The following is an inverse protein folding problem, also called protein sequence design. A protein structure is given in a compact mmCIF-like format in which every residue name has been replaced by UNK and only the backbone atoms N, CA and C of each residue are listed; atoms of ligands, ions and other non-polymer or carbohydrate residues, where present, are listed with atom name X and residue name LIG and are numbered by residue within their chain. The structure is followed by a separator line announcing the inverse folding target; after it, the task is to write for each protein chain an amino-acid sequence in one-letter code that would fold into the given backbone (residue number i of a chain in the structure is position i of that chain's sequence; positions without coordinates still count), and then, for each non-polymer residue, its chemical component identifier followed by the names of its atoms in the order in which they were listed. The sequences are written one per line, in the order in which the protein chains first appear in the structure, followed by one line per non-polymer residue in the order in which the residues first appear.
data_IF_987228196528
#
_entry.id   IF_987228196528
#
_cell.length_a   1.000
_cell.length_b   1.000
_cell.length_c   1.000
_cell.angle_alpha   90.00
_cell.angle_beta   90.00
_cell.angle_gamma   90.00
#
_symmetry.space_group_name_H-M   'P 1'
#
loop_
_entity.id
_entity.type
_entity.pdbx_description
1 polymer ?
#
# COMPACT_ATOMS: atom_id res chain seq x y z
N UNK A 1 -1.67 22.97 -20.68
CA UNK A 1 -2.63 22.33 -20.38
C UNK A 1 -3.08 23.49 -19.40
N UNK A 2 -4.37 24.23 -19.80
CA UNK A 2 -5.39 24.59 -18.34
C UNK A 2 -6.02 23.57 -17.54
N UNK A 3 -5.51 23.79 -16.21
CA UNK A 3 -6.22 22.75 -15.44
C UNK A 3 -7.23 23.76 -14.36
N UNK A 4 -8.85 23.44 -14.78
CA UNK A 4 -9.77 24.24 -13.76
C UNK A 4 -10.10 22.64 -12.97
N UNK A 5 -10.25 23.42 -11.37
CA UNK A 5 -10.00 22.44 -10.32
C UNK A 5 -11.47 22.94 -9.28
N UNK A 6 -11.89 21.83 -9.18
CA UNK A 6 -13.12 22.01 -8.53
C UNK A 6 -13.53 20.62 -7.31
N UNK A 7 -13.59 21.04 -6.06
CA UNK A 7 -14.33 19.76 -5.05
C UNK A 7 -15.59 19.85 -5.30
N UNK A 8 -16.09 19.19 -5.19
CA UNK A 8 -18.00 18.60 -4.88
C UNK A 8 -18.41 19.44 -3.95
N UNK A 9 -17.88 19.79 -3.36
CA UNK A 9 -18.36 20.33 -1.85
C UNK A 9 -17.44 21.66 -1.74
N UNK A 10 -17.44 22.58 -2.76
CA UNK A 10 -17.47 23.99 -3.08
C UNK A 10 -16.02 24.68 -2.90
N UNK A 11 -15.41 24.32 -2.50
CA UNK A 11 -13.58 24.75 -3.01
C UNK A 11 -13.15 25.02 -4.64
N UNK A 12 -13.27 26.04 -4.90
CA UNK A 12 -12.72 26.21 -6.23
C UNK A 12 -11.19 26.39 -6.35
N UNK A 13 -10.44 26.04 -6.66
CA UNK A 13 -8.80 26.14 -6.12
C UNK A 13 -8.38 26.62 -7.49
N UNK A 14 -9.11 27.18 -8.29
CA UNK A 14 -8.55 28.14 -9.45
C UNK A 14 -8.31 27.57 -10.81
N UNK A 15 -7.80 28.45 -11.50
CA UNK A 15 -6.99 27.87 -12.52
C UNK A 15 -5.29 28.02 -12.66
N UNK A 16 -4.78 26.84 -13.13
CA UNK A 16 -3.28 26.84 -13.52
C UNK A 16 -3.01 26.09 -14.96
N UNK A 17 -2.16 26.65 -15.61
CA UNK A 17 -1.14 26.83 -16.59
C UNK A 17 -0.30 25.84 -16.37
N UNK A 18 -0.55 24.58 -16.67
CA UNK A 18 1.02 23.59 -17.09
C UNK A 18 1.72 23.50 -18.16
N UNK A 19 3.04 23.77 -18.24
CA UNK A 19 3.83 24.43 -19.03
C UNK A 19 4.27 22.16 -19.57
N UNK A 20 4.58 21.86 -20.67
CA UNK A 20 5.14 20.34 -20.75
C UNK A 20 6.59 20.55 -20.28
N UNK A 21 6.31 19.18 -18.92
CA UNK A 21 7.41 18.52 -18.35
C UNK A 21 6.93 18.74 -16.87
N UNK A 22 6.15 20.10 -16.40
CA UNK A 22 5.93 20.45 -15.54
C UNK A 22 5.17 19.36 -14.65
N UNK A 23 5.04 19.84 -13.36
CA UNK A 23 4.28 19.16 -12.43
C UNK A 23 3.71 20.31 -11.48
N UNK A 24 2.71 19.63 -10.84
CA UNK A 24 1.80 20.94 -9.76
C UNK A 24 1.40 19.63 -8.65
N UNK A 25 1.27 19.78 -7.28
CA UNK A 25 1.46 18.61 -6.48
C UNK A 25 0.14 19.73 -5.44
N UNK A 26 -0.78 18.99 -4.67
CA UNK A 26 -1.46 19.62 -3.75
C UNK A 26 -1.89 18.37 -2.77
N UNK A 27 -2.20 18.77 -1.54
CA UNK A 27 -2.79 17.61 -0.82
C UNK A 27 -4.43 18.23 -0.59
N UNK A 28 -5.25 17.29 0.16
CA UNK A 28 -6.47 17.37 0.78
C UNK A 28 -6.86 16.35 2.00
N UNK A 29 -7.95 16.85 2.73
CA UNK A 29 -8.54 15.55 3.61
C UNK A 29 -9.13 14.91 3.04
N UNK A 30 -9.62 13.69 3.24
CA UNK A 30 -10.77 13.26 3.21
C UNK A 30 -11.79 12.82 3.95
N UNK A 31 -13.28 13.14 3.90
CA UNK A 31 -13.69 13.52 4.96
C UNK A 31 -14.33 11.81 5.63
N UNK A 32 -14.88 11.80 6.77
CA UNK A 32 -15.25 10.43 7.27
C UNK A 32 -16.03 9.64 6.96
N UNK A 33 -16.95 9.93 6.27
CA UNK A 33 -18.28 9.80 5.65
C UNK A 33 -18.08 9.29 4.16
N UNK A 34 -16.52 8.76 3.49
CA UNK A 34 -15.98 9.03 2.12
C UNK A 34 -16.70 9.62 1.03
N UNK A 35 -17.69 10.27 1.06
CA UNK A 35 -18.08 11.28 0.21
C UNK A 35 -17.36 12.06 -0.56
N UNK A 36 -15.91 12.46 -0.44
CA UNK A 36 -15.30 13.43 -0.95
C UNK A 36 -14.86 12.87 -2.37
N UNK A 37 -15.23 14.13 -3.54
CA UNK A 37 -15.22 14.03 -5.16
C UNK A 37 -14.39 14.69 -5.19
N UNK A 38 -13.17 14.95 -6.15
CA UNK A 38 -12.39 15.85 -6.77
C UNK A 38 -12.44 15.73 -8.24
N UNK A 39 -12.65 16.40 -8.65
CA UNK A 39 -12.62 16.44 -10.44
C UNK A 39 -12.29 17.69 -10.92
N UNK A 40 -11.56 17.52 -12.22
CA UNK A 40 -10.31 18.69 -12.70
C UNK A 40 -11.02 18.59 -14.14
N UNK A 41 -11.04 20.08 -14.45
CA UNK A 41 -11.57 20.25 -15.80
C UNK A 41 -10.26 20.42 -16.56
N UNK A 42 -9.74 19.90 -17.71
CA UNK A 42 -8.85 20.02 -18.83
C UNK A 42 -9.08 20.96 -19.78
N UNK A 43 -8.58 22.03 -20.29
CA UNK A 43 -8.43 22.74 -21.49
C UNK A 43 -7.90 22.24 -22.46
N UNK A 44 -7.33 21.85 -23.48
CA UNK A 44 -6.49 21.56 -24.39
C UNK A 44 -6.84 22.23 -25.89
N UNK A 45 -6.15 22.18 -26.77
CA UNK A 45 -6.66 22.32 -28.24
C UNK A 45 -7.71 21.43 -28.51
N UNK A 46 -7.83 20.48 -27.85
CA UNK A 46 -8.37 19.29 -28.74
C UNK A 46 -9.94 19.64 -27.96
N UNK A 47 -9.69 20.89 -27.13
CA UNK A 47 -11.16 21.14 -26.12
C UNK A 47 -10.98 20.84 -24.92
N UNK A 48 -12.41 21.13 -24.39
CA UNK A 48 -12.78 20.63 -22.97
C UNK A 48 -13.14 19.57 -22.19
N UNK A 49 -12.08 18.50 -21.01
CA UNK A 49 -12.99 17.49 -21.01
C UNK A 49 -12.69 17.70 -19.22
N UNK A 50 -13.60 17.24 -18.32
CA UNK A 50 -13.92 16.73 -17.31
C UNK A 50 -13.46 15.17 -16.37
N UNK A 51 -12.49 15.05 -15.77
CA UNK A 51 -12.40 14.11 -14.89
C UNK A 51 -12.40 13.55 -13.78
N UNK A 52 -12.98 12.41 -13.27
CA UNK A 52 -12.93 12.38 -11.36
C UNK A 52 -11.57 11.84 -10.87
N UNK A 53 -10.79 12.85 -10.70
CA UNK A 53 -9.66 12.29 -10.65
C UNK A 53 -9.20 12.20 -9.12
N UNK A 54 -10.36 12.18 -8.19
CA UNK A 54 -10.23 11.48 -6.78
C UNK A 54 -11.65 11.38 -6.23
N UNK A 55 -12.00 10.22 -5.57
CA UNK A 55 -13.47 9.31 -5.55
C UNK A 55 -13.10 8.90 -4.18
N UNK A 56 -13.39 9.49 -3.15
CA UNK A 56 -12.82 8.68 -2.14
C UNK A 56 -13.29 7.19 -1.67
N UNK A 57 -14.48 6.78 -2.25
CA UNK A 57 -15.51 4.94 -2.27
C UNK A 57 -14.12 4.66 -3.09
N UNK A 58 -13.69 4.68 -3.70
CA UNK A 58 -12.68 4.61 -4.55
C UNK A 58 -11.23 4.13 -4.34
N UNK A 59 -10.57 5.43 -4.16
CA UNK A 59 -9.43 6.06 -4.64
C UNK A 59 -8.75 5.90 -2.73
N UNK A 60 -9.15 5.98 -1.73
CA UNK A 60 -8.56 6.20 -0.14
C UNK A 60 -7.77 5.47 -0.31
N UNK A 61 -8.43 3.48 -0.70
CA UNK A 61 -7.68 3.10 -0.57
C UNK A 61 -6.58 2.46 -1.81
N UNK A 62 -6.74 3.35 -2.57
CA UNK A 62 -6.22 2.69 -4.20
C UNK A 62 -4.88 3.44 -4.17
N UNK A 63 -4.54 4.86 -3.69
CA UNK A 63 -3.44 5.67 -3.90
C UNK A 63 -2.97 6.68 -2.68
N UNK A 64 -2.32 6.68 -1.92
CA UNK A 64 -1.49 7.57 -0.81
C UNK A 64 -0.91 9.10 -1.76
N UNK A 65 -0.66 9.03 -2.67
CA UNK A 65 -0.30 10.12 -3.61
C UNK A 65 -0.76 9.69 -5.02
N UNK A 66 -2.17 10.32 -5.70
CA UNK A 66 -2.82 9.97 -6.64
C UNK A 66 -1.76 10.62 -7.82
N UNK A 67 -1.70 9.98 -8.49
CA UNK A 67 -0.34 11.38 -9.48
C UNK A 67 -1.28 10.78 -10.93
N UNK A 68 -1.62 11.63 -11.85
CA UNK A 68 -2.24 11.53 -12.78
C UNK A 68 -1.53 12.50 -13.85
N UNK A 69 -1.17 11.94 -14.93
CA UNK A 69 -0.47 12.03 -16.24
C UNK A 69 -1.48 12.69 -17.49
N UNK A 70 -1.12 13.77 -17.06
CA UNK A 70 -2.14 14.52 -18.22
C UNK A 70 -1.44 14.47 -19.58
N UNK A 71 -1.97 14.11 -20.82
CA UNK A 71 -1.49 13.86 -21.70
C UNK A 71 -2.58 14.79 -23.24
N UNK A 72 -2.07 14.19 -24.20
CA UNK A 72 -2.68 14.87 -25.78
C UNK A 72 -4.08 14.65 -25.33
N UNK A 73 -4.83 12.99 -25.46
CA UNK A 73 -5.65 12.02 -25.38
C UNK A 73 -6.36 12.03 -24.19
N UNK A 74 -5.94 12.26 -23.51
CA UNK A 74 -6.40 12.49 -21.78
C UNK A 74 -5.84 12.81 -20.50
N UNK A 75 -6.52 12.30 -19.14
CA UNK A 75 -5.85 12.48 -18.11
C UNK A 75 -5.65 10.71 -17.99
N UNK A 76 -4.36 10.55 -18.00
CA UNK A 76 -4.07 8.95 -17.60
C UNK A 76 -3.82 9.10 -15.96
N UNK A 77 -4.76 7.92 -14.99
CA UNK A 77 -3.81 7.72 -13.73
C UNK A 77 -2.79 7.10 -13.80
N UNK A 78 -1.60 7.61 -13.43
CA UNK A 78 -0.28 6.94 -13.03
C UNK A 78 -0.38 6.66 -11.54
N UNK A 79 -0.88 5.26 -10.97
CA UNK A 79 -0.34 4.65 -9.75
C UNK A 79 0.59 4.37 -9.37
N UNK A 80 1.44 5.03 -8.71
CA UNK A 80 2.43 4.32 -8.23
C UNK A 80 2.60 2.65 -7.97
N UNK A 81 3.02 2.06 -8.62
CA UNK A 81 2.66 0.62 -8.13
C UNK A 81 3.38 0.80 -6.92
N UNK A 82 3.05 0.72 -5.69
CA UNK A 82 3.28 0.59 -4.06
C UNK A 82 4.34 -0.59 -4.17
N UNK A 83 5.46 -1.01 -4.48
CA UNK A 83 6.05 -1.72 -4.30
C UNK A 83 6.63 -1.79 -2.60
N UNK A 84 6.37 -3.30 -2.38
CA UNK A 84 7.21 -3.23 -0.81
C UNK A 84 8.41 -4.17 -1.25
N UNK A 85 9.31 -2.71 -0.56
CA UNK A 85 11.04 -3.51 -1.12
C UNK A 85 11.19 -4.65 0.17
N UNK A 86 10.59 -4.82 0.87
CA UNK A 86 11.23 -6.03 1.91
C UNK A 86 10.13 -6.20 2.66
N UNK A 87 9.39 -7.84 2.80
CA UNK A 87 8.66 -8.62 3.95
C UNK A 87 10.15 -9.42 4.44
N UNK A 88 10.46 -8.99 6.09
CA UNK A 88 11.05 -9.62 6.80
C UNK A 88 11.06 -10.64 7.75
N UNK A 89 10.62 -11.82 8.01
CA UNK A 89 10.03 -12.15 8.84
C UNK A 89 11.18 -13.36 9.71
N UNK A 90 11.60 -13.25 10.89
CA UNK A 90 13.01 -13.97 11.64
C UNK A 90 12.91 -14.27 12.48
N UNK A 91 13.42 -15.11 12.69
CA UNK A 91 13.41 -16.04 14.29
C UNK A 91 14.19 -15.62 15.00
N UNK A 92 13.62 -15.67 16.13
CA UNK A 92 14.31 -15.16 17.54
C UNK A 92 14.75 -15.84 19.01
N UNK A 93 13.59 -17.22 18.62
CA UNK A 93 13.63 -18.46 19.16
C UNK A 93 15.04 -19.34 19.16
N UNK A 94 15.15 -19.72 20.42
CA UNK A 94 16.35 -21.13 20.80
C UNK A 94 15.81 -22.09 19.62
N UNK A 95 15.19 -22.24 18.76
CA UNK A 95 14.85 -23.86 18.15
C UNK A 95 14.55 -23.39 16.42
N UNK A 96 14.54 -24.62 15.70
CA UNK A 96 14.16 -24.24 14.39
C UNK A 96 12.72 -24.16 14.36
N UNK A 97 12.35 -22.77 13.16
CA UNK A 97 10.99 -22.49 13.28
C UNK A 97 11.01 -22.79 11.54
N UNK A 98 10.03 -23.01 11.13
CA UNK A 98 9.10 -23.64 10.20
C UNK A 98 8.27 -22.68 9.57
N UNK A 99 8.16 -21.98 8.67
CA UNK A 99 7.75 -20.87 7.75
C UNK A 99 7.37 -20.93 6.44
N UNK A 100 5.88 -21.24 5.91
CA UNK A 100 5.46 -21.49 4.55
C UNK A 100 4.58 -20.00 4.94
N UNK A 101 4.90 -19.60 3.41
CA UNK A 101 4.46 -18.49 2.96
C UNK A 101 3.83 -18.48 1.94
N UNK A 102 2.29 -17.56 1.53
CA UNK A 102 2.26 -17.93 0.37
C UNK A 102 0.98 -16.24 -0.07
N UNK A 103 0.72 -16.15 -1.08
CA UNK A 103 -0.58 -16.11 -1.46
C UNK A 103 -1.60 -16.34 -1.76
N UNK A 104 -2.87 -15.77 -2.84
CA UNK A 104 -3.85 -16.62 -3.83
C UNK A 104 -2.74 -16.86 -4.77
N UNK A 105 -1.70 -16.51 -5.48
CA UNK A 105 -1.80 -16.48 -6.95
C UNK A 105 0.24 -17.35 -6.68
N UNK A 106 0.69 -17.23 -6.04
CA UNK A 106 2.15 -17.41 -5.51
C UNK A 106 2.67 -18.19 -4.33
N UNK A 107 3.15 -19.10 -4.34
CA UNK A 107 3.65 -20.01 -3.32
C UNK A 107 5.34 -19.64 -3.40
N UNK A 108 5.89 -19.19 -1.80
CA UNK A 108 7.01 -19.24 -1.38
C UNK A 108 7.61 -20.42 -1.02
N UNK A 109 7.15 -21.24 -0.37
CA UNK A 109 8.12 -22.36 -0.52
C UNK A 109 7.85 -22.61 1.18
N UNK A 110 8.29 -23.57 1.73
CA UNK A 110 8.47 -24.03 2.70
C UNK A 110 10.16 -23.82 3.21
N UNK A 111 10.22 -23.01 4.34
CA UNK A 111 11.56 -22.83 5.00
C UNK A 111 11.89 -22.88 6.22
N UNK A 112 12.88 -23.39 6.60
CA UNK A 112 13.39 -23.70 8.15
C UNK A 112 14.73 -22.60 8.75
N UNK A 113 14.25 -21.80 9.43
CA UNK A 113 14.62 -20.85 10.46
C UNK A 113 15.57 -21.63 11.55
N UNK A 114 16.59 -21.34 11.57
CA UNK A 114 17.35 -21.12 13.00
C UNK A 114 17.47 -19.84 13.26
N UNK A 115 17.54 -20.17 14.88
CA UNK A 115 17.93 -18.87 15.84
C UNK A 115 18.48 -18.00 15.07
N UNK A 116 17.78 -16.79 15.58
CA UNK A 116 18.55 -15.33 14.69
C UNK A 116 18.50 -15.34 12.85
N UNK A 117 18.14 -16.29 12.31
CA UNK A 117 18.18 -16.17 10.55
C UNK A 117 16.71 -15.50 10.63
N UNK A 118 16.69 -15.45 8.85
CA UNK A 118 14.90 -14.54 8.37
C UNK A 118 14.69 -15.17 7.40
N UNK A 119 13.90 -15.26 6.97
CA UNK A 119 12.90 -15.35 5.37
C UNK A 119 12.70 -13.48 5.04
N UNK A 120 13.00 -13.79 3.51
CA UNK A 120 12.20 -12.56 3.37
C UNK A 120 12.07 -12.30 1.68
N UNK A 121 10.95 -11.49 1.37
CA UNK A 121 10.68 -11.40 0.18
C UNK A 121 10.13 -10.23 -0.79
N UNK A 122 9.86 -9.74 -1.75
CA UNK A 122 9.47 -8.40 -2.23
C UNK A 122 8.16 -8.75 -3.19
N UNK A 123 7.04 -7.77 -2.88
CA UNK A 123 5.90 -8.15 -4.13
C UNK A 123 5.78 -6.85 -4.30
N UNK A 124 4.89 -6.46 -5.24
CA UNK A 124 4.04 -5.01 -5.97
C UNK A 124 2.45 -5.53 -5.59
N UNK A 125 1.89 -4.34 -4.43
CA UNK A 125 1.01 -4.28 -4.23
C UNK A 125 -0.15 -4.40 -5.42
N UNK A 126 -1.06 -4.88 -5.43
CA UNK A 126 -1.89 -5.33 -6.99
C UNK A 126 -2.72 -3.72 -6.57
N UNK A 127 -3.43 -3.07 -8.37
CA UNK A 127 -4.33 -1.90 -8.15
C UNK A 127 -5.49 -2.18 -7.29
N UNK A 128 -6.28 -3.05 -6.67
CA UNK A 128 -7.04 -3.44 -6.04
C UNK A 128 -6.88 -3.46 -4.25
N UNK A 129 -5.71 -3.10 -4.15
CA UNK A 129 -5.23 -3.59 -3.02
C UNK A 129 -5.83 -4.41 -2.53
N UNK A 130 -5.58 -5.79 -3.14
CA UNK A 130 -6.43 -7.45 -2.53
C UNK A 130 -5.05 -7.88 -2.50
N UNK A 131 -3.40 -7.35 -2.36
CA UNK A 131 -2.64 -8.61 -2.29
C UNK A 131 -2.64 -8.72 -0.72
N UNK A 132 -2.69 -10.44 -0.38
CA UNK A 132 -2.10 -10.66 0.92
C UNK A 132 -1.33 -11.83 1.04
N UNK A 133 -0.87 -11.97 1.26
CA UNK A 133 0.39 -12.94 1.84
C UNK A 133 -0.27 -13.48 3.17
N UNK A 134 -0.43 -15.09 3.79
CA UNK A 134 -0.21 -15.47 4.78
C UNK A 134 0.68 -16.57 4.82
N UNK A 135 0.83 -16.82 6.20
CA UNK A 135 2.50 -17.38 6.67
C UNK A 135 1.88 -18.63 7.44
N UNK A 136 2.15 -19.85 7.45
CA UNK A 136 1.84 -20.59 8.58
C UNK A 136 3.21 -20.88 9.60
N UNK A 137 3.65 -20.95 10.43
CA UNK A 137 4.42 -21.39 11.36
C UNK A 137 4.43 -22.38 12.16
N UNK A 138 5.42 -23.06 12.24
CA UNK A 138 5.16 -24.06 13.04
C UNK A 138 6.63 -24.02 14.08
N UNK A 139 6.49 -23.84 15.62
CA UNK A 139 7.47 -23.97 16.08
C UNK A 139 7.57 -24.62 17.55
N UNK A 140 8.14 -25.10 18.42
CA UNK A 140 7.92 -25.80 19.83
C UNK A 140 7.14 -25.55 20.79
N UNK A 141 7.33 -24.37 20.25
CA UNK A 141 5.37 -23.81 21.70
C UNK A 141 4.55 -23.58 21.01
N UNK A 142 4.33 -23.52 19.51
CA UNK A 142 3.17 -23.15 19.12
C UNK A 142 3.18 -23.19 17.76
N UNK A 143 1.79 -23.49 16.82
CA UNK A 143 1.60 -23.08 15.28
C UNK A 143 0.33 -22.55 14.80
N UNK A 144 0.31 -21.93 13.96
CA UNK A 144 -0.51 -20.80 13.55
C UNK A 144 -0.51 -20.45 11.92
N UNK A 145 -1.87 -19.93 11.72
CA UNK A 145 -1.80 -19.05 10.07
C UNK A 145 -2.04 -17.67 10.23
N UNK A 146 -1.30 -17.14 9.92
CA UNK A 146 -1.08 -15.47 10.17
C UNK A 146 -1.40 -14.82 9.06
N UNK A 147 -1.68 -13.85 8.83
CA UNK A 147 -1.83 -12.50 7.67
C UNK A 147 -0.85 -11.24 8.14
N UNK A 148 0.29 -12.42 7.45
CA UNK A 148 1.82 -11.37 7.36
C UNK A 148 1.91 -10.12 6.42
N UNK A 149 1.20 -10.18 5.33
CA UNK A 149 0.82 -8.88 4.51
C UNK A 149 -1.04 -9.11 4.20
N UNK A 150 -1.39 -7.66 4.39
CA UNK A 150 -2.10 -7.08 4.09
C UNK A 150 -1.93 -6.08 3.42
N UNK A 151 -2.44 -5.70 2.34
CA UNK A 151 -2.39 -5.31 1.42
C UNK A 151 -3.35 -3.43 1.64
N UNK A 152 -4.17 -3.23 2.50
CA UNK A 152 -4.92 -2.52 2.45
C UNK A 152 -5.00 -1.96 4.19
N UNK A 153 -4.03 -2.96 5.14
CA UNK A 153 -3.49 -2.57 5.99
C UNK A 153 -1.92 -1.99 6.22
N UNK A 154 -1.22 -2.56 5.19
CA UNK A 154 0.18 -2.63 5.22
C UNK A 154 0.52 -1.29 4.41
N UNK A 155 -0.17 -1.40 3.32
CA UNK A 155 0.17 0.38 2.47
C UNK A 155 1.01 1.39 2.90
N UNK A 156 0.60 1.90 3.70
CA UNK A 156 0.46 3.08 5.12
C UNK A 156 1.40 2.65 6.00
N UNK A 157 1.78 1.25 6.38
CA UNK A 157 2.22 0.80 7.99
C UNK A 157 3.97 0.75 7.68
N UNK A 158 4.39 0.23 6.54
CA UNK A 158 5.99 -0.11 6.11
C UNK A 158 6.08 -0.04 5.24
N UNK A 159 7.37 0.36 4.38
CA UNK A 159 7.33 -0.13 2.98
C UNK A 159 8.51 -1.25 3.31
N UNK A 160 9.31 -1.37 4.31
CA UNK A 160 10.04 -2.21 5.00
C UNK A 160 9.35 -3.07 6.07
N UNK A 161 8.44 -4.03 5.96
CA UNK A 161 7.86 -4.80 6.92
C UNK A 161 8.52 -5.81 7.79
N UNK A 162 8.88 -5.53 9.02
CA UNK A 162 9.52 -6.63 9.92
C UNK A 162 8.86 -7.36 10.32
N UNK A 163 8.66 -8.48 10.68
CA UNK A 163 7.97 -9.47 11.64
C UNK A 163 8.91 -10.60 12.04
N UNK A 164 8.78 -10.52 13.96
CA UNK A 164 9.62 -11.67 14.78
C UNK A 164 8.58 -12.89 15.01
N UNK A 165 9.29 -14.01 14.85
CA UNK A 165 8.47 -15.06 15.59
C UNK A 165 9.25 -15.49 17.06
N UNK A 166 8.22 -15.06 18.49
CA UNK A 166 8.91 -15.31 19.16
C UNK A 166 8.38 -16.70 20.11
N UNK A 167 8.53 -16.89 21.41
CA UNK A 167 8.17 -18.28 21.82
C UNK A 167 6.74 -17.77 22.49
N UNK A 168 5.84 -17.08 22.10
CA UNK A 168 4.34 -16.73 22.71
C UNK A 168 3.81 -16.49 21.71
N UNK A 169 4.32 -15.94 19.95
CA UNK A 169 3.02 -15.36 19.37
C UNK A 169 4.12 -14.83 18.01
N UNK A 170 3.65 -14.25 16.88
CA UNK A 170 4.49 -13.29 15.77
C UNK A 170 4.05 -11.86 16.09
N UNK A 171 4.89 -11.26 16.04
CA UNK A 171 5.07 -9.84 16.28
C UNK A 171 5.53 -9.23 14.35
N UNK A 172 4.33 -8.27 14.82
CA UNK A 172 4.47 -7.37 13.28
C UNK A 172 5.02 -5.77 14.17
N UNK A 173 5.80 -5.11 13.00
CA UNK A 173 6.44 -3.90 13.35
C UNK A 173 6.46 -2.76 11.89
N UNK A 174 6.02 -1.40 12.80
CA UNK A 174 6.13 -0.42 11.89
C UNK A 174 7.86 -0.57 11.65
N UNK A 175 7.46 0.61 9.69
CA UNK A 175 9.40 0.67 9.67
C UNK A 175 9.79 2.04 10.77
N UNK A 176 11.15 1.31 10.71
CA UNK A 176 11.62 1.89 11.48
C UNK A 176 11.55 1.88 13.50
N UNK A 177 10.11 0.80 13.54
CA UNK A 177 9.92 0.85 15.03
C UNK A 177 10.46 -0.01 15.87
N UNK A 178 11.11 -0.22 17.11
CA UNK A 178 11.35 -0.85 17.80
C UNK A 178 9.77 -1.80 18.81
N UNK A 179 8.81 -1.30 18.61
CA UNK A 179 7.71 -1.59 19.26
C UNK A 179 6.67 -2.05 18.17
N UNK A 180 6.16 -3.31 18.60
CA UNK A 180 5.26 -3.94 17.37
C UNK A 180 3.59 -3.10 17.75
N UNK A 181 3.38 -3.54 16.74
CA UNK A 181 2.23 -2.61 16.48
C UNK A 181 1.28 -4.31 16.15
N UNK A 182 1.62 -5.15 15.34
CA UNK A 182 0.57 -6.41 15.54
C UNK A 182 1.43 -7.15 16.39
N UNK A 183 0.18 -7.91 17.18
CA UNK A 183 0.50 -9.43 17.78
C UNK A 183 -0.42 -10.51 17.49
N UNK A 184 0.13 -11.60 16.87
CA UNK A 184 -0.33 -13.05 17.17
C UNK A 184 -0.06 -14.09 17.96
N UNK A 185 -0.74 -14.60 18.98
CA UNK A 185 -0.68 -15.38 20.05
C UNK A 185 -0.76 -16.43 19.56
N UNK A 186 0.21 -17.66 19.82
CA UNK A 186 0.07 -19.53 18.87
C UNK A 186 -1.51 -19.49 19.04
#
# INVERSE_FOLDING_TARGET
VTIHRKFKDNDDLGVHVLSHGSSYRWGFGVNVSKTTLFFCGFTSQYGERVYDNFKADRDTYRCIHCLWEVREDGVHDFIEKVTKDDICVQNTIQSNVIVHCKSKDDDLGVRVLSQGNYFGFTFNINLWRTTLFFCGFTSQYGRGVYDIVKARRDSHRCTHCSWEVREDGVYGFKENSTTADIWFKW
#
